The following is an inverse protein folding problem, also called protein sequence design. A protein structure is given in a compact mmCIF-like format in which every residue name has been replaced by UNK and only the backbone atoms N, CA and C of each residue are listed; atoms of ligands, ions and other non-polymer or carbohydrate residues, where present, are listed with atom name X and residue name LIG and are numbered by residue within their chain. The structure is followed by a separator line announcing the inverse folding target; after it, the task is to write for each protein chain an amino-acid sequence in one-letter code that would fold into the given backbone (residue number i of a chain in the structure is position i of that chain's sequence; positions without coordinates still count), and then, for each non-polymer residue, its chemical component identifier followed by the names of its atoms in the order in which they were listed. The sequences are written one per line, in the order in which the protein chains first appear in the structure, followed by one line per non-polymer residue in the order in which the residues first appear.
data_IF_339450749806
#
_entry.id   IF_339450749806
#
_cell.length_a   1.000
_cell.length_b   1.000
_cell.length_c   1.000
_cell.angle_alpha   90.00
_cell.angle_beta   90.00
_cell.angle_gamma   90.00
#
_symmetry.space_group_name_H-M   'P 1'
#
loop_
_entity.id
_entity.type
_entity.pdbx_description
1 polymer ?
#
# COMPACT_ATOMS: atom_id res chain seq x y z
N UNK A 1 12.57 34.55 -41.88
CA UNK A 1 13.00 35.27 -41.50
C UNK A 1 12.00 35.80 -39.87
N UNK A 2 12.82 35.66 -39.18
CA UNK A 2 12.21 36.36 -37.36
C UNK A 2 12.92 37.42 -37.25
N UNK A 3 12.15 38.40 -36.52
CA UNK A 3 12.23 39.99 -36.31
C UNK A 3 12.83 40.07 -34.96
N UNK A 4 14.68 40.61 -34.67
CA UNK A 4 14.57 41.06 -33.36
C UNK A 4 13.64 42.05 -32.95
N UNK A 5 13.43 42.10 -31.20
CA UNK A 5 13.27 43.42 -30.55
C UNK A 5 14.17 43.14 -29.22
N UNK A 6 15.57 43.26 -29.11
CA UNK A 6 16.40 43.99 -28.21
C UNK A 6 15.49 45.70 -27.70
N UNK A 7 15.54 45.31 -26.27
CA UNK A 7 15.23 46.78 -25.30
C UNK A 7 15.90 46.89 -24.40
N UNK A 8 16.76 47.36 -24.38
CA UNK A 8 18.30 48.20 -23.64
C UNK A 8 17.42 49.96 -23.10
N UNK A 9 17.26 49.57 -21.80
CA UNK A 9 17.77 51.24 -21.03
C UNK A 9 18.53 51.47 -19.61
N UNK A 10 19.38 52.64 -20.21
CA UNK A 10 20.70 52.18 -18.75
C UNK A 10 20.46 52.81 -17.49
N UNK A 11 21.29 52.55 -16.98
CA UNK A 11 21.72 52.83 -15.15
C UNK A 11 21.91 54.60 -14.94
N UNK A 12 21.08 55.48 -13.56
CA UNK A 12 21.58 55.74 -12.73
C UNK A 12 21.22 55.68 -11.37
N UNK A 13 22.04 56.04 -10.40
CA UNK A 13 22.17 55.77 -8.71
C UNK A 13 21.35 57.37 -8.73
N UNK A 14 21.03 57.01 -7.11
CA UNK A 14 21.00 58.27 -6.57
C UNK A 14 20.86 57.89 -4.89
N UNK A 15 21.27 57.99 -4.37
CA UNK A 15 21.58 57.85 -2.92
C UNK A 15 21.11 58.60 -2.04
N UNK A 16 20.49 57.93 -0.78
CA UNK A 16 20.27 58.92 0.32
C UNK A 16 20.23 57.54 1.45
N UNK A 17 20.90 58.18 2.37
CA UNK A 17 21.02 57.71 3.99
C UNK A 17 20.13 58.23 4.44
N UNK A 18 19.34 57.36 5.15
CA UNK A 18 18.47 57.47 6.70
C UNK A 18 19.02 56.63 7.78
N UNK A 19 19.60 57.23 8.94
CA UNK A 19 20.26 56.69 9.98
C UNK A 19 18.44 56.43 10.89
N UNK A 20 18.62 55.03 11.13
CA UNK A 20 17.83 54.80 11.99
C UNK A 20 18.44 53.73 13.49
N UNK A 21 18.42 54.49 14.65
CA UNK A 21 19.05 53.79 15.72
C UNK A 21 17.48 52.70 16.10
N UNK A 22 17.80 51.57 15.91
CA UNK A 22 17.42 50.43 16.91
C UNK A 22 17.59 49.97 17.30
N UNK A 23 17.11 49.97 18.75
CA UNK A 23 17.66 49.08 19.90
C UNK A 23 17.48 47.56 19.63
N UNK A 24 18.81 46.98 19.60
CA UNK A 24 18.68 45.37 19.47
C UNK A 24 18.18 44.82 21.01
N UNK A 25 16.41 44.75 20.55
CA UNK A 25 15.55 43.60 21.12
C UNK A 25 16.22 42.02 20.88
N UNK A 26 16.42 41.28 21.72
CA UNK A 26 16.51 40.32 21.91
C UNK A 26 15.28 39.52 21.74
N UNK A 27 15.06 38.83 20.67
CA UNK A 27 13.79 37.84 20.64
C UNK A 27 13.83 36.56 21.27
N UNK A 28 13.21 36.21 22.54
CA UNK A 28 13.25 34.98 22.77
C UNK A 28 13.37 34.16 21.50
N UNK A 29 14.72 32.36 21.81
CA UNK A 29 14.98 31.89 20.69
C UNK A 29 13.49 30.73 21.37
N UNK A 30 12.33 31.20 20.33
CA UNK A 30 11.51 30.07 20.11
C UNK A 30 12.66 28.76 19.63
N UNK A 31 12.74 27.57 20.37
CA UNK A 31 12.54 26.45 20.10
C UNK A 31 10.90 26.01 19.26
N UNK A 32 11.39 26.67 17.65
CA UNK A 32 10.34 25.46 17.27
C UNK A 32 10.92 23.90 17.18
N UNK A 33 10.78 22.94 17.50
CA UNK A 33 10.54 22.01 17.16
C UNK A 33 9.77 21.73 16.05
N UNK A 34 10.73 21.93 14.74
CA UNK A 34 10.07 21.31 13.87
C UNK A 34 9.69 19.65 13.81
N UNK A 35 7.92 19.30 13.69
CA UNK A 35 7.04 18.46 12.98
C UNK A 35 8.27 17.53 12.84
N UNK A 36 8.80 16.93 13.23
CA UNK A 36 9.55 15.87 11.99
C UNK A 36 8.76 15.10 10.98
N UNK A 37 8.42 15.47 10.08
CA UNK A 37 7.42 14.50 8.83
C UNK A 37 7.96 13.64 8.85
N UNK A 38 7.35 11.98 9.06
CA UNK A 38 7.48 10.87 8.71
C UNK A 38 7.45 10.80 7.26
N UNK A 39 7.95 10.18 6.53
CA UNK A 39 8.32 9.54 5.22
C UNK A 39 7.09 8.73 4.76
N UNK A 40 6.35 9.17 3.27
CA UNK A 40 5.18 8.14 3.22
C UNK A 40 5.65 7.50 1.99
N UNK A 41 5.29 5.99 2.57
CA UNK A 41 5.93 5.03 2.03
C UNK A 41 4.45 3.93 0.92
N UNK A 42 4.62 3.94 -0.43
CA UNK A 42 3.54 3.50 -1.31
C UNK A 42 3.23 1.94 -1.60
N UNK A 43 2.93 0.84 -0.77
CA UNK A 43 3.13 -0.51 -1.35
C UNK A 43 1.94 -1.63 -2.26
N UNK A 44 2.56 -2.24 -2.56
CA UNK A 44 1.33 -3.37 -3.30
C UNK A 44 1.32 -4.19 -2.13
N UNK A 45 0.40 -4.88 -1.76
CA UNK A 45 -0.37 -6.20 -1.01
C UNK A 45 -0.57 -7.33 -2.22
N UNK A 46 -0.06 -8.44 -2.37
CA UNK A 46 -0.62 -9.40 -3.36
C UNK A 46 -1.17 -11.27 -2.04
N UNK A 47 -2.42 -11.20 -1.85
CA UNK A 47 -3.38 -12.03 -1.52
C UNK A 47 -3.35 -13.20 -2.71
N UNK A 48 -2.58 -13.99 -2.20
CA UNK A 48 -2.87 -15.04 -3.09
C UNK A 48 -3.74 -16.69 -2.69
N UNK A 49 -4.45 -17.39 -2.88
CA UNK A 49 -5.36 -18.20 -2.70
C UNK A 49 -5.22 -19.78 -3.14
N UNK A 50 -4.90 -20.55 -2.67
CA UNK A 50 -5.19 -21.95 -3.10
C UNK A 50 -6.53 -22.73 -3.53
N UNK A 51 -6.56 -23.91 -3.82
CA UNK A 51 -7.85 -24.35 -4.16
C UNK A 51 -8.64 -24.86 -3.22
N UNK A 52 -7.97 -24.96 -1.88
CA UNK A 52 -8.92 -25.10 -0.68
C UNK A 52 -9.48 -23.76 0.16
N UNK A 53 -8.40 -22.35 -0.95
CA UNK A 53 -9.33 -21.53 -0.41
C UNK A 53 -8.12 -20.57 1.30
N UNK A 54 -7.12 -21.90 1.32
CA UNK A 54 -6.30 -21.04 1.86
C UNK A 54 -5.52 -19.44 1.53
N UNK A 55 -4.82 -19.18 1.84
CA UNK A 55 -3.91 -17.68 2.06
C UNK A 55 -2.43 -18.03 1.85
N UNK A 56 -2.03 -17.67 1.06
CA UNK A 56 0.05 -17.58 0.98
C UNK A 56 0.70 -16.30 1.70
N UNK A 57 0.99 -16.91 2.98
CA UNK A 57 1.76 -15.87 3.72
C UNK A 57 2.89 -15.89 3.74
N UNK A 58 3.85 -15.67 3.66
CA UNK A 58 5.49 -15.23 3.77
C UNK A 58 5.77 -15.05 5.08
N UNK A 59 6.75 -15.58 6.20
CA UNK A 59 7.14 -15.40 7.71
C UNK A 59 8.41 -14.59 7.12
N UNK A 60 8.19 -13.38 7.24
CA UNK A 60 9.31 -12.48 7.05
C UNK A 60 10.85 -12.98 7.79
N UNK A 61 11.69 -12.86 7.11
CA UNK A 61 13.43 -13.21 7.82
C UNK A 61 13.95 -11.49 8.25
N UNK A 62 13.62 -10.52 7.65
CA UNK A 62 14.56 -9.09 7.57
C UNK A 62 12.79 -8.36 8.47
N UNK A 63 13.72 -7.49 9.24
CA UNK A 63 12.94 -6.51 10.11
C UNK A 63 12.62 -5.50 9.14
N UNK A 64 11.57 -4.02 9.43
CA UNK A 64 11.11 -4.37 10.76
C UNK A 64 9.68 -5.74 11.72
N UNK A 65 9.24 -6.87 10.25
CA UNK A 65 8.60 -6.89 10.86
C UNK A 65 9.00 -9.27 10.52
N UNK A 66 10.18 -8.85 11.31
CA UNK A 66 10.71 -10.47 11.41
C UNK A 66 10.24 -11.37 11.99
N UNK A 67 9.82 -12.26 11.42
CA UNK A 67 9.03 -13.49 12.51
C UNK A 67 7.59 -13.08 12.32
N UNK A 68 6.86 -12.04 11.74
CA UNK A 68 5.57 -12.14 11.40
C UNK A 68 5.27 -12.65 9.63
N UNK A 69 4.05 -13.09 9.75
CA UNK A 69 3.37 -12.97 8.18
C UNK A 69 3.06 -12.12 7.87
N UNK A 70 2.95 -12.32 6.24
CA UNK A 70 2.58 -10.71 5.54
C UNK A 70 2.15 -11.53 4.39
N UNK A 71 1.35 -10.95 3.97
CA UNK A 71 0.84 -11.20 2.09
C UNK A 71 2.28 -11.24 1.26
N UNK A 72 2.46 -11.50 0.42
CA UNK A 72 3.57 -11.00 -0.59
C UNK A 72 3.09 -9.65 -1.26
N UNK A 73 4.42 -8.73 -1.19
CA UNK A 73 4.63 -7.47 -1.91
C UNK A 73 5.68 -6.76 -1.80
N UNK A 74 5.22 -5.27 -2.12
CA UNK A 74 6.31 -4.70 -1.94
C UNK A 74 6.28 -3.33 -1.94
N UNK A 75 7.49 -2.32 -2.35
CA UNK A 75 6.93 -0.82 -2.56
C UNK A 75 7.36 -0.24 -3.84
N UNK A 76 6.52 0.68 -4.46
CA UNK A 76 6.35 1.14 -5.75
C UNK A 76 7.80 1.74 -5.95
N UNK A 77 8.33 1.83 -7.13
CA UNK A 77 9.17 2.31 -7.81
C UNK A 77 9.07 3.75 -8.34
N UNK A 78 8.61 4.75 -7.31
CA UNK A 78 7.95 5.59 -7.04
C UNK A 78 9.25 6.55 -8.32
N UNK A 79 10.28 6.96 -8.32
CA UNK A 79 10.92 7.15 -9.36
C UNK A 79 10.79 7.12 -11.03
N UNK A 80 10.78 5.85 -11.24
CA UNK A 80 10.18 5.51 -12.37
C UNK A 80 8.81 5.77 -12.72
N UNK A 81 7.58 6.07 -11.87
CA UNK A 81 6.17 6.02 -12.21
C UNK A 81 5.70 4.67 -12.26
N UNK A 82 6.21 3.21 -11.21
CA UNK A 82 5.78 2.52 -11.42
C UNK A 82 3.98 2.32 -10.55
N UNK A 83 3.15 1.90 -11.71
CA UNK A 83 1.60 1.66 -10.98
C UNK A 83 1.48 0.87 -9.88
N UNK A 84 0.24 0.60 -9.21
CA UNK A 84 0.67 -0.63 -8.05
C UNK A 84 -0.06 -1.68 -8.82
N UNK A 85 -0.50 -1.72 -9.98
CA UNK A 85 -0.53 -3.27 -10.65
C UNK A 85 0.46 -3.60 -11.25
N UNK A 86 1.26 -2.89 -12.06
CA UNK A 86 2.75 -2.71 -12.51
C UNK A 86 3.51 -3.60 -10.99
N UNK A 87 3.46 -2.76 -10.19
CA UNK A 87 4.08 -3.41 -8.74
C UNK A 87 3.57 -5.13 -8.35
N UNK A 88 2.44 -4.84 -8.23
CA UNK A 88 1.91 -6.16 -8.07
C UNK A 88 2.16 -7.14 -9.12
N UNK A 89 2.48 -7.27 -10.46
CA UNK A 89 2.73 -8.31 -11.40
C UNK A 89 4.33 -8.44 -11.24
N UNK A 90 5.14 -7.39 -10.84
CA UNK A 90 6.90 -7.84 -10.41
C UNK A 90 7.03 -8.51 -9.48
N UNK A 91 6.08 -8.31 -8.20
CA UNK A 91 6.42 -8.58 -6.73
C UNK A 91 5.58 -10.29 -7.39
N UNK A 92 4.72 -10.60 -7.87
CA UNK A 92 4.59 -11.20 -8.13
C UNK A 92 5.34 -12.56 -8.92
N UNK A 93 5.91 -11.82 -9.69
CA UNK A 93 7.67 -12.72 -10.22
C UNK A 93 8.64 -12.93 -9.74
N UNK A 94 8.79 -11.56 -8.43
CA UNK A 94 10.15 -12.10 -8.32
C UNK A 94 10.02 -12.78 -6.60
N UNK A 95 8.95 -12.76 -6.21
CA UNK A 95 9.14 -13.19 -4.87
C UNK A 95 8.23 -14.56 -5.09
N UNK A 96 7.71 -14.78 -5.67
CA UNK A 96 6.76 -16.55 -5.99
C UNK A 96 7.04 -16.99 -7.78
N UNK A 97 7.74 -16.25 -8.07
CA UNK A 97 7.94 -16.75 -9.75
C UNK A 97 6.74 -17.09 -10.76
N UNK A 98 5.65 -16.02 -10.27
CA UNK A 98 4.60 -16.24 -11.19
C UNK A 98 4.07 -15.16 -11.64
N UNK A 99 4.09 -15.25 -13.03
CA UNK A 99 4.00 -14.12 -14.11
C UNK A 99 2.40 -13.97 -14.30
N UNK A 100 1.44 -13.10 -14.15
CA UNK A 100 0.83 -12.58 -14.17
C UNK A 100 0.47 -11.26 -14.63
N UNK A 101 -0.97 -10.96 -15.43
CA UNK A 101 -1.13 -9.54 -15.64
C UNK A 101 -2.43 -8.88 -15.06
N UNK A 102 -2.25 -7.67 -15.32
CA UNK A 102 -3.11 -6.35 -14.34
C UNK A 102 -4.64 -6.87 -14.18
N UNK A 103 -5.00 -7.64 -15.27
CA UNK A 103 -6.39 -8.18 -15.68
C UNK A 103 -6.30 -9.62 -15.00
N UNK A 104 -5.69 -10.22 -14.18
CA UNK A 104 -5.86 -11.48 -13.34
C UNK A 104 -5.61 -11.21 -11.80
N UNK A 105 -5.40 -9.69 -11.40
CA UNK A 105 -5.72 -9.15 -9.95
C UNK A 105 -7.30 -8.27 -9.83
N UNK A 106 -7.74 -8.13 -8.74
CA UNK A 106 -8.92 -7.72 -8.62
C UNK A 106 -8.23 -6.52 -7.09
N UNK A 107 -8.56 -5.28 -7.52
CA UNK A 107 -8.32 -4.13 -6.27
C UNK A 107 -9.41 -4.54 -5.34
N UNK A 108 -8.93 -5.27 -4.15
CA UNK A 108 -9.90 -5.64 -3.07
C UNK A 108 -9.77 -4.42 -2.19
N UNK A 109 -8.84 -3.85 -2.17
CA UNK A 109 -9.03 -2.13 -1.12
C UNK A 109 -7.78 -1.85 -0.99
N UNK A 110 -7.91 -0.29 -0.27
CA UNK A 110 -6.80 0.65 0.05
C UNK A 110 -6.67 0.90 1.12
N UNK A 111 -5.62 0.47 2.12
CA UNK A 111 -5.43 1.15 3.20
C UNK A 111 -4.59 2.16 3.09
N UNK A 112 -4.58 3.44 4.14
CA UNK A 112 -3.68 3.90 4.42
C UNK A 112 -3.66 3.92 6.08
N UNK A 113 -2.05 3.76 6.21
CA UNK A 113 -1.61 4.17 7.98
C UNK A 113 -1.07 5.63 7.94
N UNK A 114 -1.24 6.10 9.13
CA UNK A 114 -1.40 7.21 9.70
C UNK A 114 -0.47 6.65 10.52
N UNK A 115 1.31 6.99 10.95
CA UNK A 115 2.04 7.37 11.92
C UNK A 115 2.35 5.80 12.58
N UNK A 116 2.25 4.64 11.42
CA UNK A 116 2.91 3.00 11.84
C UNK A 116 4.06 3.13 11.94
N UNK A 117 4.19 2.45 13.59
CA UNK A 117 4.99 2.24 14.62
C UNK A 117 5.84 4.12 14.87
N UNK A 118 5.26 4.90 14.64
CA UNK A 118 5.86 6.28 14.82
C UNK A 118 7.28 6.14 13.68
N UNK A 119 6.96 5.80 12.54
CA UNK A 119 8.11 5.88 11.78
C UNK A 119 8.01 6.49 10.43
N UNK A 120 6.49 5.71 10.03
CA UNK A 120 6.20 6.07 8.27
C UNK A 120 4.86 6.14 8.32
N UNK A 121 4.54 7.07 7.51
CA UNK A 121 2.87 6.78 7.12
C UNK A 121 2.68 5.88 5.63
N UNK A 122 1.93 4.68 5.73
CA UNK A 122 1.63 3.89 4.58
C UNK A 122 0.64 4.05 3.59
N UNK A 123 0.59 3.81 2.39
CA UNK A 123 -0.94 3.43 1.27
C UNK A 123 -0.74 2.42 0.96
N UNK A 124 -1.15 1.50 1.09
CA UNK A 124 -1.34 0.16 0.85
C UNK A 124 -2.61 -0.44 -0.23
N UNK A 125 -2.06 -0.68 -1.24
CA UNK A 125 -2.88 -1.50 -2.02
C UNK A 125 -2.93 -2.90 -2.31
N UNK A 126 -4.48 -3.47 -2.21
CA UNK A 126 -4.33 -5.02 -1.48
C UNK A 126 -5.31 -5.52 -2.76
N UNK A 127 -4.11 -6.42 -3.77
CA UNK A 127 -4.61 -7.12 -4.95
C UNK A 127 -4.98 -8.31 -4.48
N UNK A 128 -6.25 -9.26 -4.90
CA UNK A 128 -6.47 -10.59 -5.04
C UNK A 128 -5.71 -10.87 -6.10
N UNK A 129 -4.75 -12.02 -6.31
CA UNK A 129 -5.17 -12.87 -7.69
C UNK A 129 -5.56 -13.69 -7.38
N UNK A 130 -6.84 -13.57 -8.80
CA UNK A 130 -8.56 -14.33 -9.40
C UNK A 130 -8.12 -15.52 -9.41
N UNK A 131 -7.02 -15.92 -10.08
CA UNK A 131 -6.42 -17.71 -10.14
C UNK A 131 -6.11 -18.28 -8.58
N UNK A 132 -6.36 -19.56 -8.58
CA UNK A 132 -5.55 -20.07 -7.45
C UNK A 132 -4.43 -20.74 -7.59
N UNK A 133 -3.68 -20.85 -6.85
CA UNK A 133 -2.49 -21.01 -6.56
C UNK A 133 -2.39 -22.61 -6.55
N UNK A 134 -1.15 -23.44 -7.70
CA UNK A 134 -1.50 -25.01 -7.54
C UNK A 134 -0.39 -25.31 -6.58
N UNK A 135 0.51 -24.66 -6.36
CA UNK A 135 1.81 -25.21 -5.75
C UNK A 135 2.21 -23.84 -4.92
N UNK A 136 2.91 -24.27 -3.56
CA UNK A 136 3.18 -23.63 -2.16
C UNK A 136 4.73 -23.26 -2.90
N UNK A 137 5.41 -21.85 -3.33
CA UNK A 137 6.53 -21.05 -3.46
C UNK A 137 7.72 -21.92 -2.96
N UNK A 138 8.92 -21.49 -3.51
CA UNK A 138 10.42 -22.07 -2.33
C UNK A 138 10.33 -20.89 -1.71
N UNK A 139 11.06 -20.85 -0.32
CA UNK A 139 11.75 -20.16 0.01
C UNK A 139 13.05 -19.66 -0.66
N UNK A 140 12.91 -17.91 0.10
CA UNK A 140 14.03 -17.14 -0.52
C UNK A 140 14.51 -15.97 0.35
N UNK A 141 15.63 -15.15 0.09
CA UNK A 141 15.94 -14.44 0.91
C UNK A 141 15.16 -13.51 2.28
N UNK A 142 14.28 -13.45 1.76
CA UNK A 142 12.87 -12.32 2.26
C UNK A 142 12.17 -13.62 3.44
N UNK A 143 11.84 -14.63 3.23
CA UNK A 143 11.53 -15.80 3.96
C UNK A 143 10.75 -17.07 3.47
N UNK A 144 9.92 -17.47 4.16
CA UNK A 144 9.61 -18.86 3.74
C UNK A 144 7.83 -18.77 3.74
N UNK A 145 7.26 -19.16 2.66
CA UNK A 145 5.97 -19.08 2.45
C UNK A 145 5.47 -20.60 3.43
N UNK A 146 4.22 -19.99 4.05
CA UNK A 146 2.93 -21.26 3.97
C UNK A 146 1.15 -20.79 3.60
N UNK A 147 0.51 -21.74 3.63
CA UNK A 147 -0.70 -21.39 3.04
C UNK A 147 -1.52 -21.33 4.54
N UNK A 148 -1.97 -20.95 4.98
CA UNK A 148 -3.27 -20.53 6.36
C UNK A 148 -4.78 -20.34 6.04
N UNK A 149 -5.51 -21.69 6.13
CA UNK A 149 -6.90 -21.32 6.53
C UNK A 149 -7.56 -19.35 6.91
N UNK A 150 -8.56 -19.24 6.59
CA UNK A 150 -8.79 -17.98 7.50
C UNK A 150 -8.85 -18.09 9.18
N UNK A 151 -9.29 -19.24 9.16
CA UNK A 151 -9.13 -19.39 11.09
C UNK A 151 -7.80 -19.68 11.81
N UNK A 152 -6.82 -20.05 10.61
CA UNK A 152 -5.70 -20.30 11.49
C UNK A 152 -5.11 -18.99 11.43
N UNK A 153 -5.01 -17.87 10.69
CA UNK A 153 -4.91 -16.78 10.99
C UNK A 153 -4.64 -15.91 12.63
N UNK A 154 -6.12 -16.31 12.87
CA UNK A 154 -6.18 -15.88 14.32
C UNK A 154 -5.09 -16.03 15.70
N UNK A 155 -4.42 -17.47 15.34
CA UNK A 155 -3.11 -17.91 16.05
C UNK A 155 -1.91 -17.53 15.48
N UNK A 156 -2.10 -16.48 14.26
CA UNK A 156 -0.32 -16.53 13.76
C UNK A 156 -0.03 -15.19 14.33
N UNK A 157 1.17 -15.16 14.15
CA UNK A 157 1.67 -13.76 14.21
C UNK A 157 1.70 -12.81 13.21
N UNK A 158 0.63 -11.97 13.18
CA UNK A 158 0.66 -10.76 12.35
C UNK A 158 0.88 -9.30 12.74
N UNK A 159 1.29 -8.42 11.65
CA UNK A 159 1.05 -7.18 12.26
C UNK A 159 -0.37 -6.76 13.04
N UNK A 160 0.03 -5.81 13.78
CA UNK A 160 -1.49 -5.01 14.54
C UNK A 160 -2.39 -5.05 13.84
N UNK A 161 -2.35 -4.25 12.84
CA UNK A 161 -3.56 -3.50 11.95
C UNK A 161 -3.81 -4.98 11.20
N UNK A 162 -3.12 -5.44 10.74
CA UNK A 162 -3.37 -7.04 9.94
C UNK A 162 -4.29 -7.62 10.31
N UNK A 163 -4.33 -7.69 11.68
CA UNK A 163 -5.01 -8.84 12.80
C UNK A 163 -6.23 -8.02 13.01
N UNK A 164 -5.94 -6.59 13.68
CA UNK A 164 -7.40 -6.08 13.96
C UNK A 164 -8.53 -5.85 13.23
N UNK A 165 -7.80 -5.39 11.88
CA UNK A 165 -9.19 -4.73 10.76
C UNK A 165 -8.83 -4.91 9.04
N UNK A 166 -7.21 -5.28 9.03
CA UNK A 166 -7.31 -5.31 7.22
C UNK A 166 -7.89 -6.90 7.17
N UNK A 167 -7.51 -7.97 7.57
CA UNK A 167 -8.02 -9.06 7.08
C UNK A 167 -9.12 -8.95 7.27
N UNK A 168 -10.29 -8.85 8.86
CA UNK A 168 -11.54 -8.69 8.47
C UNK A 168 -12.27 -7.70 7.70
N UNK A 169 -11.50 -6.75 6.97
CA UNK A 169 -12.13 -5.80 5.75
C UNK A 169 -11.67 -6.81 4.69
N UNK A 170 -10.32 -6.97 4.49
CA UNK A 170 -9.85 -8.29 3.10
C UNK A 170 -11.57 -9.02 2.84
N UNK A 171 -11.84 -10.32 3.67
CA UNK A 171 -12.42 -10.85 3.90
C UNK A 171 -13.72 -10.80 4.06
N UNK A 172 -14.29 -9.69 4.30
CA UNK A 172 -15.88 -8.97 3.88
C UNK A 172 -15.78 -8.73 2.93
N UNK A 173 -15.21 -7.76 2.07
CA UNK A 173 -14.94 -7.37 0.74
C UNK A 173 -14.62 -8.35 -0.25
N UNK A 174 -14.01 -9.34 -0.04
CA UNK A 174 -13.43 -9.87 -1.19
C UNK A 174 -14.24 -11.15 -2.17
N UNK A 175 -14.09 -9.94 -3.77
CA UNK A 175 -14.78 -9.83 -5.00
C UNK A 175 -15.01 -8.83 -4.88
N UNK A 176 -15.52 -7.57 -3.83
CA UNK A 176 -16.06 -6.08 -3.90
C UNK A 176 -14.74 -5.16 -3.63
N UNK A 177 -14.74 -4.28 -2.67
CA UNK A 177 -13.86 -3.31 -2.74
C UNK A 177 -14.10 -2.54 -1.56
N UNK A 178 -12.81 -1.99 -0.48
CA UNK A 178 -13.14 -0.82 0.32
C UNK A 178 -11.62 -0.05 0.53
N UNK A 179 -12.02 1.21 1.47
CA UNK A 179 -11.20 1.90 1.50
C UNK A 179 -11.07 2.63 3.01
N UNK A 180 -10.05 2.40 3.46
CA UNK A 180 -10.08 2.66 4.85
C UNK A 180 -9.10 3.11 5.42
N UNK A 181 -8.84 3.85 6.59
CA UNK A 181 -7.83 5.12 7.06
C UNK A 181 -7.25 4.14 8.27
N UNK A 182 -6.53 4.16 9.11
CA UNK A 182 -6.14 3.77 10.27
C UNK A 182 -5.29 5.20 10.87
N UNK A 183 -5.70 5.66 11.62
CA UNK A 183 -4.36 6.68 12.42
C UNK A 183 -3.85 5.71 14.05
N UNK A 184 -2.56 5.31 13.50
CA UNK A 184 -1.66 4.70 14.80
C UNK A 184 -1.43 5.41 15.64
N UNK A 185 -1.54 5.36 16.93
CA UNK A 185 -1.19 6.44 17.76
C UNK A 185 0.27 5.77 18.54
N UNK A 186 1.27 6.68 18.85
CA UNK A 186 2.39 6.39 19.66
C UNK A 186 2.12 5.24 20.95
N UNK A 187 1.02 5.56 21.36
CA UNK A 187 0.55 4.63 22.52
C UNK A 187 -0.18 3.22 21.82
N UNK A 188 0.36 2.34 20.79
CA UNK A 188 -0.14 1.62 20.31
C UNK A 188 -1.70 1.70 19.97
N UNK A 189 -2.42 2.36 20.20
CA UNK A 189 -3.83 2.69 19.78
C UNK A 189 -4.04 2.64 18.34
N UNK A 190 -4.73 1.87 17.82
CA UNK A 190 -5.13 2.17 16.52
C UNK A 190 -6.42 2.95 16.26
N UNK A 191 -6.88 3.71 15.35
CA UNK A 191 -8.50 4.64 15.61
C UNK A 191 -8.61 4.56 13.57
N UNK A 192 -9.49 3.54 13.28
CA UNK A 192 -9.86 2.79 12.27
C UNK A 192 -11.36 3.69 11.55
N UNK A 193 -11.41 4.12 10.41
CA UNK A 193 -12.06 4.80 9.50
C UNK A 193 -12.64 3.72 8.24
N UNK A 194 -13.81 3.74 7.83
CA UNK A 194 -13.83 3.20 6.72
C UNK A 194 -14.62 3.96 5.92
N UNK A 195 -14.32 4.07 4.67
CA UNK A 195 -14.32 5.77 3.99
C UNK A 195 -15.26 5.01 2.63
N UNK A 196 -14.83 3.86 1.95
CA UNK A 196 -15.58 3.12 0.61
C UNK A 196 -15.41 1.68 0.77
N UNK A 197 -16.83 1.35 0.72
CA UNK A 197 -17.44 -0.55 0.83
C UNK A 197 -18.19 -0.44 -0.46
N UNK A 198 -17.96 -1.63 -0.94
CA UNK A 198 -18.89 -1.73 -2.08
C UNK A 198 -18.55 -3.54 -2.05
N UNK A 199 -19.76 -4.10 -1.37
CA UNK A 199 -19.86 -5.38 -0.65
C UNK A 199 -19.71 -6.60 -2.04
N UNK A 200 -18.92 -7.58 -2.14
CA UNK A 200 -19.09 -8.99 -3.44
C UNK A 200 -20.62 -8.36 -3.98
N UNK A 201 -20.90 -8.89 -5.36
CA UNK A 201 -22.07 -9.24 -6.23
C UNK A 201 -22.25 -10.35 -5.57
N UNK A 202 -23.51 -10.61 -4.99
CA UNK A 202 -24.20 -11.89 -4.71
C UNK A 202 -24.70 -12.24 -6.27
N UNK A 203 -24.02 -12.76 -7.16
CA UNK A 203 -24.67 -13.67 -8.28
C UNK A 203 -24.16 -14.91 -8.12
N UNK A 204 -25.67 -15.25 -7.85
CA UNK A 204 -26.56 -16.49 -7.44
C UNK A 204 -25.84 -17.43 -8.71
N UNK A 205 -24.81 -18.11 -8.88
CA UNK A 205 -24.26 -19.08 -9.37
C UNK A 205 -25.50 -20.25 -9.93
N UNK A 206 -26.20 -19.89 -10.63
CA UNK A 206 -27.35 -20.91 -11.15
C UNK A 206 -26.29 -21.85 -11.95
N UNK A 207 -26.10 -22.87 -11.93
CA UNK A 207 -26.15 -24.09 -12.54
C UNK A 207 -26.52 -24.05 -14.27
N UNK A 208 -25.55 -23.82 -15.31
CA UNK A 208 -26.19 -23.94 -16.60
C UNK A 208 -26.24 -24.59 -17.13
N UNK A 209 -27.11 -26.04 -16.49
CA UNK A 209 -27.40 -27.22 -17.12
C UNK A 209 -27.90 -26.87 -18.69
N UNK A 210 -26.81 -26.89 -19.65
CA UNK A 210 -26.94 -26.79 -20.90
C UNK A 210 -26.13 -28.54 -21.26
N UNK A 211 -27.18 -29.54 -21.00
CA UNK A 211 -27.32 -30.65 -21.70
C UNK A 211 -26.81 -30.43 -22.88
N UNK A 212 -25.96 -31.21 -23.45
CA UNK A 212 -25.95 -31.27 -25.22
C UNK A 212 -26.41 -32.28 -25.61
N UNK A 213 -27.42 -31.67 -26.26
CA UNK A 213 -28.00 -33.00 -27.21
C UNK A 213 -27.20 -33.21 -28.21
N UNK A 214 -26.55 -34.13 -27.96
CA UNK A 214 -26.38 -35.48 -28.98
C UNK A 214 -27.72 -35.79 -29.84
N UNK A 215 -28.44 -35.62 -30.84
CA UNK A 215 -29.38 -36.78 -31.36
C UNK A 215 -29.07 -36.73 -32.88
N UNK A 216 -28.94 -38.05 -33.16
CA UNK A 216 -28.57 -38.79 -34.47
C UNK A 216 -29.56 -38.70 -35.56
#
# INVERSE_FOLDING_TARGET
MAGRFAGTWRLRASERRLALHGRLARAPSSCFTAAVALPYKISTLLYCFNERDEVLLLERRKEPNRGLWSPCGGKLKMETGESPYTCACREAEEEIGLRILPTDLHLTGIVTEHGYEGQSHWLMFLFELTEKLAKLPPPHDEGRFSFFSRDALKGLALPQTDREQIWPLFWRHRGGFFAAHCHCHPDGRNDWKLEESTQPSTINHQPSGNARRTDH
#
